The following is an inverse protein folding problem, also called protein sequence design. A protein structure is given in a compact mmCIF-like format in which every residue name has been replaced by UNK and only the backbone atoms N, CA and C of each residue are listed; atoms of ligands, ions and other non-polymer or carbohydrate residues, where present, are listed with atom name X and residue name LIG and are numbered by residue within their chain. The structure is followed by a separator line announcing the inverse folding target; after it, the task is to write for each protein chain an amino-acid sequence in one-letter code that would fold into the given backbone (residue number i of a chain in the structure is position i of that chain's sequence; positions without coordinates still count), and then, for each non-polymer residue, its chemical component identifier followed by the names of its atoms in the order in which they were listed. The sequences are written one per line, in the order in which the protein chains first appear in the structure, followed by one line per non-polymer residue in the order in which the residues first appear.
data_IF_811757538037
#
_entry.id   IF_811757538037
#
_cell.length_a   1.000
_cell.length_b   1.000
_cell.length_c   1.000
_cell.angle_alpha   90.00
_cell.angle_beta   90.00
_cell.angle_gamma   90.00
#
_symmetry.space_group_name_H-M   'P 1'
#
loop_
_entity.id
_entity.type
_entity.pdbx_description
1 polymer ?
#
# COMPACT_ATOMS: atom_id res chain seq x y z
N UNK A 1 23.64 6.34 -39.83
CA UNK A 1 23.04 5.15 -39.90
C UNK A 1 24.11 4.18 -39.99
N UNK A 2 24.20 2.76 -38.98
CA UNK A 2 24.96 1.76 -38.75
C UNK A 2 24.60 0.80 -38.83
N UNK A 3 24.05 0.09 -39.66
CA UNK A 3 23.15 -1.20 -38.89
C UNK A 3 24.21 -2.14 -39.45
N UNK A 4 24.05 -3.06 -38.33
CA UNK A 4 25.12 -4.55 -37.96
C UNK A 4 23.70 -5.40 -37.96
N UNK A 5 23.56 -6.27 -38.69
CA UNK A 5 22.76 -7.36 -38.81
C UNK A 5 24.07 -8.88 -38.32
N UNK A 6 22.71 -8.91 -37.65
CA UNK A 6 22.76 -10.57 -36.90
C UNK A 6 22.99 -11.54 -37.97
N UNK A 7 23.55 -12.54 -38.23
CA UNK A 7 23.57 -13.61 -38.88
C UNK A 7 23.53 -14.87 -38.04
N UNK A 8 23.44 -16.04 -38.21
CA UNK A 8 22.44 -16.98 -37.34
C UNK A 8 23.80 -17.95 -37.71
N UNK A 9 24.31 -18.78 -36.49
CA UNK A 9 25.32 -19.84 -36.68
C UNK A 9 24.49 -21.03 -36.04
N UNK A 10 24.28 -21.75 -36.46
CA UNK A 10 23.41 -22.87 -35.92
C UNK A 10 25.46 -23.97 -35.27
N UNK A 11 24.86 -23.77 -33.83
CA UNK A 11 26.12 -25.16 -33.84
C UNK A 11 25.58 -26.21 -33.00
N UNK A 12 25.90 -27.26 -33.73
CA UNK A 12 25.66 -28.71 -32.83
C UNK A 12 26.32 -28.74 -32.23
N UNK A 13 25.82 -28.96 -30.54
CA UNK A 13 25.98 -29.27 -29.29
C UNK A 13 26.91 -30.96 -29.38
N UNK A 14 27.54 -31.16 -29.42
CA UNK A 14 27.69 -32.83 -29.58
C UNK A 14 27.86 -33.14 -27.51
N UNK A 15 27.10 -34.13 -27.28
CA UNK A 15 26.60 -34.56 -25.97
C UNK A 15 27.91 -35.17 -25.11
N UNK A 16 28.32 -34.11 -24.00
CA UNK A 16 29.18 -34.98 -23.37
C UNK A 16 28.61 -35.20 -22.25
N UNK A 17 28.42 -36.85 -22.09
CA UNK A 17 27.49 -37.53 -20.52
C UNK A 17 28.22 -37.23 -19.69
N UNK A 18 28.10 -35.87 -18.86
CA UNK A 18 28.52 -35.76 -17.55
C UNK A 18 27.76 -36.69 -16.67
N UNK A 19 28.34 -37.23 -15.38
CA UNK A 19 27.57 -37.89 -14.48
C UNK A 19 26.07 -36.97 -14.10
N UNK A 20 25.63 -37.57 -14.00
CA UNK A 20 23.70 -36.40 -13.27
C UNK A 20 24.46 -36.43 -11.90
N UNK A 21 25.08 -35.03 -11.51
CA UNK A 21 24.97 -35.00 -9.94
C UNK A 21 23.59 -34.55 -9.62
N UNK A 22 23.10 -35.35 -8.83
CA UNK A 22 21.79 -35.93 -8.19
C UNK A 22 21.14 -34.61 -8.12
N UNK A 23 19.71 -34.54 -8.79
CA UNK A 23 18.75 -33.31 -8.65
C UNK A 23 18.50 -33.57 -7.34
N UNK A 24 18.94 -32.28 -6.02
CA UNK A 24 18.41 -32.72 -4.98
C UNK A 24 17.08 -32.71 -5.39
N UNK A 25 16.43 -33.28 -4.70
CA UNK A 25 15.00 -33.33 -4.31
C UNK A 25 15.02 -32.23 -3.32
N UNK A 26 14.11 -30.91 -3.80
CA UNK A 26 13.85 -29.87 -2.66
C UNK A 26 12.54 -30.70 -1.90
N UNK A 27 12.88 -31.01 -0.64
CA UNK A 27 12.01 -31.62 0.21
C UNK A 27 10.47 -31.39 0.16
N UNK A 28 9.87 -31.92 -0.51
CA UNK A 28 8.14 -31.62 -0.26
C UNK A 28 8.01 -30.55 1.28
N UNK A 29 7.40 -29.92 1.40
CA UNK A 29 7.26 -28.98 2.59
C UNK A 29 5.96 -30.08 3.25
N UNK A 30 7.00 -30.05 4.37
CA UNK A 30 6.11 -31.19 5.53
C UNK A 30 4.71 -30.36 5.81
N UNK A 31 3.76 -31.07 5.72
CA UNK A 31 2.20 -30.84 5.75
C UNK A 31 2.20 -30.54 7.20
N UNK A 32 1.90 -28.78 7.18
CA UNK A 32 1.54 -28.55 8.68
C UNK A 32 0.92 -29.14 9.55
N UNK A 33 0.78 -29.70 10.60
CA UNK A 33 0.06 -30.62 11.34
C UNK A 33 -1.22 -29.68 11.42
N UNK A 34 -1.98 -30.30 10.94
CA UNK A 34 -3.79 -30.14 10.76
C UNK A 34 -4.19 -30.62 11.92
N UNK A 35 -4.26 -29.66 13.03
CA UNK A 35 -4.71 -29.76 14.03
C UNK A 35 -6.22 -29.66 14.04
N UNK A 36 -6.98 -30.25 14.05
CA UNK A 36 -8.79 -31.02 13.87
C UNK A 36 -8.76 -29.47 14.31
N UNK A 37 -10.53 -28.72 13.96
CA UNK A 37 -10.81 -27.83 14.53
C UNK A 37 -11.21 -27.48 15.63
N UNK A 38 -10.49 -26.41 16.26
CA UNK A 38 -10.22 -26.62 18.22
C UNK A 38 -11.45 -26.95 18.54
N UNK A 39 -11.77 -27.81 19.70
CA UNK A 39 -13.06 -28.00 20.12
C UNK A 39 -13.74 -26.86 20.79
N UNK A 40 -14.84 -26.63 20.07
CA UNK A 40 -16.26 -25.46 20.54
C UNK A 40 -15.57 -25.15 21.64
N UNK A 41 -14.92 -24.03 22.02
CA UNK A 41 -14.97 -23.39 23.59
C UNK A 41 -16.54 -22.40 23.57
N UNK A 42 -17.24 -22.71 24.93
CA UNK A 42 -18.22 -22.21 25.02
C UNK A 42 -18.19 -20.58 25.24
N UNK A 43 -19.18 -19.73 25.33
CA UNK A 43 -18.75 -18.25 25.29
C UNK A 43 -18.58 -17.71 26.49
N UNK A 44 -18.76 -18.71 27.51
CA UNK A 44 -18.31 -18.39 29.05
C UNK A 44 -17.17 -18.71 29.40
N UNK A 45 -16.65 -19.80 29.07
CA UNK A 45 -15.36 -20.45 29.16
C UNK A 45 -14.18 -19.28 28.53
N UNK A 46 -14.66 -18.72 26.92
CA UNK A 46 -14.05 -17.62 26.75
C UNK A 46 -13.78 -16.67 27.30
N UNK A 47 -15.18 -15.85 27.94
CA UNK A 47 -15.27 -14.55 28.81
C UNK A 47 -14.38 -14.96 29.86
N UNK A 48 -14.39 -16.34 30.44
CA UNK A 48 -13.50 -16.64 31.65
C UNK A 48 -11.81 -16.37 31.20
N UNK A 49 -11.22 -16.67 30.41
CA UNK A 49 -10.13 -16.74 29.90
C UNK A 49 -9.47 -15.73 30.00
N UNK A 50 -10.41 -14.46 28.99
CA UNK A 50 -10.34 -12.95 28.77
C UNK A 50 -9.77 -12.41 29.73
N UNK A 51 -11.19 -12.50 30.68
CA UNK A 51 -10.44 -12.08 32.32
C UNK A 51 -9.94 -12.22 32.77
N UNK A 52 -9.28 -13.09 33.23
CA UNK A 52 -8.04 -14.14 33.53
C UNK A 52 -7.03 -12.98 33.13
N UNK A 53 -6.77 -13.24 31.68
CA UNK A 53 -5.83 -12.71 30.79
C UNK A 53 -5.31 -11.53 30.76
N UNK A 54 -6.91 -10.30 31.08
CA UNK A 54 -6.80 -9.00 31.57
C UNK A 54 -6.52 -8.38 32.67
N UNK A 55 -6.48 -9.71 33.50
CA UNK A 55 -6.37 -9.02 35.37
C UNK A 55 -5.01 -9.38 35.46
N UNK A 56 -3.95 -10.26 34.71
CA UNK A 56 -2.49 -10.03 35.31
C UNK A 56 -1.48 -8.68 35.27
N UNK A 57 -0.69 -9.48 36.81
CA UNK A 57 -0.15 -8.04 37.04
C UNK A 57 0.48 -7.13 36.50
N UNK A 58 0.87 -7.74 35.02
CA UNK A 58 1.89 -6.29 34.38
C UNK A 58 0.65 -5.48 33.84
N UNK A 59 -0.34 -5.48 33.68
CA UNK A 59 -1.35 -4.53 33.37
C UNK A 59 -2.61 -3.81 34.27
N UNK A 60 -1.78 -3.66 35.43
CA UNK A 60 -2.53 -3.25 36.83
C UNK A 60 -2.49 -2.07 36.61
N UNK A 61 -1.51 -1.09 36.09
CA UNK A 61 -1.18 0.55 35.83
C UNK A 61 -1.97 1.01 34.54
N UNK A 62 -2.55 -0.34 33.79
CA UNK A 62 -2.98 -0.13 32.17
C UNK A 62 -4.73 -0.23 32.56
N UNK A 63 -5.23 0.81 31.78
CA UNK A 63 -6.74 0.86 31.19
C UNK A 63 -6.80 0.23 30.27
N UNK A 64 -7.89 -0.94 30.25
CA UNK A 64 -8.03 -2.13 29.33
C UNK A 64 -9.52 -1.55 29.04
N UNK A 65 -9.97 -1.50 28.05
CA UNK A 65 -11.68 -1.30 27.41
C UNK A 65 -11.43 -2.35 26.67
N UNK A 66 -12.50 -3.30 26.51
CA UNK A 66 -13.53 -4.53 25.38
C UNK A 66 -14.65 -4.50 25.24
N UNK A 67 -14.68 -4.74 23.71
CA UNK A 67 -16.48 -4.76 23.59
C UNK A 67 -16.41 -5.92 22.03
N UNK A 68 -16.64 -7.18 22.62
CA UNK A 68 -16.78 -8.24 22.34
C UNK A 68 -18.15 -8.35 21.41
N UNK A 69 -18.62 -8.59 19.76
CA UNK A 69 -19.98 -8.87 19.46
C UNK A 69 -19.92 -9.49 18.31
N UNK A 70 -20.51 -10.16 18.39
CA UNK A 70 -20.94 -11.63 17.71
C UNK A 70 -22.02 -10.96 16.16
N UNK A 71 -20.93 -11.00 14.92
CA UNK A 71 -21.62 -10.36 14.31
C UNK A 71 -22.83 -11.15 13.23
N UNK A 72 -23.23 -12.01 13.78
CA UNK A 72 -23.84 -13.23 13.08
C UNK A 72 -26.02 -12.67 13.89
N UNK A 73 -25.53 -11.61 15.23
CA UNK A 73 -26.43 -12.36 16.08
C UNK A 73 -26.93 -10.61 16.50
N UNK A 74 -25.57 -9.91 16.64
CA UNK A 74 -25.96 -8.42 17.49
C UNK A 74 -25.33 -8.86 18.76
N UNK A 75 -25.38 -9.58 19.53
CA UNK A 75 -25.33 -10.12 20.51
C UNK A 75 -23.91 -9.51 21.21
N UNK A 76 -23.79 -8.73 22.09
CA UNK A 76 -22.66 -8.64 23.21
C UNK A 76 -22.26 -9.65 23.63
N UNK A 77 -21.27 -10.47 23.91
CA UNK A 77 -20.41 -11.24 24.55
C UNK A 77 -19.87 -11.04 25.67
N UNK A 78 -19.05 -10.00 25.61
CA UNK A 78 -18.20 -9.23 27.08
C UNK A 78 -18.16 -7.78 26.57
N UNK A 79 -18.51 -7.24 27.57
CA UNK A 79 -17.72 -5.58 27.64
C UNK A 79 -17.16 -5.42 29.02
N UNK A 80 -16.00 -4.55 29.14
CA UNK A 80 -15.00 -4.42 30.30
C UNK A 80 -15.14 -2.81 29.93
N UNK A 81 -15.26 -1.94 30.67
CA UNK A 81 -14.70 -0.32 30.27
C UNK A 81 -15.01 0.27 28.73
N UNK A 82 -16.24 -0.36 28.41
CA UNK A 82 -16.65 -0.05 26.82
C UNK A 82 -17.24 1.04 26.44
N UNK A 83 -17.54 1.76 27.39
CA UNK A 83 -17.79 3.07 27.39
C UNK A 83 -16.98 4.26 27.58
N UNK A 84 -15.61 3.92 28.01
CA UNK A 84 -14.94 4.92 28.68
C UNK A 84 -14.01 5.21 27.28
N UNK A 85 -13.38 6.79 27.49
CA UNK A 85 -12.43 7.50 26.34
C UNK A 85 -10.97 6.50 26.45
N UNK A 86 -10.27 5.95 25.29
CA UNK A 86 -8.80 5.80 25.21
C UNK A 86 -8.47 6.77 24.01
N UNK A 87 -6.77 6.42 24.04
CA UNK A 87 -6.23 7.02 23.30
C UNK A 87 -6.44 6.40 21.89
N UNK A 88 -7.25 6.19 20.76
CA UNK A 88 -7.21 4.99 19.85
C UNK A 88 -5.59 4.52 18.74
N UNK A 89 -4.96 5.62 18.92
CA UNK A 89 -3.45 5.37 18.49
C UNK A 89 -3.55 5.02 16.67
N UNK A 90 -3.46 3.74 15.95
CA UNK A 90 -3.85 3.54 14.91
C UNK A 90 -4.55 3.36 14.16
N UNK A 91 -5.61 2.71 15.89
CA UNK A 91 -7.47 2.29 15.56
C UNK A 91 -7.81 3.52 14.87
N UNK A 92 -7.18 4.54 14.90
CA UNK A 92 -8.24 6.04 14.51
C UNK A 92 -8.75 5.58 13.01
N UNK A 93 -7.88 5.04 12.43
CA UNK A 93 -7.36 5.07 10.88
C UNK A 93 -9.14 3.99 10.64
N UNK A 94 -9.36 2.99 11.74
CA UNK A 94 -10.85 2.69 10.91
C UNK A 94 -11.91 3.63 10.86
N UNK A 95 -12.35 4.70 11.93
CA UNK A 95 -12.70 5.88 11.22
C UNK A 95 -12.37 6.38 10.36
N UNK A 96 -11.22 6.70 9.92
CA UNK A 96 -11.07 7.79 8.46
C UNK A 96 -11.05 7.29 7.25
N UNK A 97 -11.42 5.42 7.33
CA UNK A 97 -11.13 4.85 6.36
C UNK A 97 -12.88 4.57 6.04
N UNK A 98 -13.47 4.22 7.22
CA UNK A 98 -15.06 4.37 6.75
C UNK A 98 -15.39 5.56 6.23
N UNK A 99 -14.91 6.89 6.87
CA UNK A 99 -15.94 8.17 6.71
C UNK A 99 -15.09 8.53 5.04
N UNK A 100 -13.62 7.75 4.60
CA UNK A 100 -13.37 8.11 3.25
C UNK A 100 -14.18 7.46 2.29
N UNK A 101 -14.47 5.87 2.89
CA UNK A 101 -15.37 5.33 1.77
C UNK A 101 -16.94 5.58 1.42
N UNK A 102 -17.35 6.51 2.68
CA UNK A 102 -18.37 6.83 2.18
C UNK A 102 -18.53 8.23 1.28
N UNK A 103 -17.42 8.83 1.77
CA UNK A 103 -17.18 10.03 0.86
C UNK A 103 -16.40 9.74 -0.25
N UNK A 104 -15.85 9.40 -0.69
CA UNK A 104 -15.05 9.35 -1.80
C UNK A 104 -15.92 8.08 -2.55
N UNK A 105 -16.42 7.16 -2.14
CA UNK A 105 -16.72 5.82 -2.57
C UNK A 105 -15.50 4.64 -2.56
N UNK A 106 -15.75 3.53 -2.53
CA UNK A 106 -14.87 2.41 -2.98
C UNK A 106 -14.35 2.86 -5.00
N UNK A 107 -14.88 3.53 -5.76
CA UNK A 107 -14.34 3.42 -6.76
C UNK A 107 -13.48 4.68 -7.31
N UNK A 108 -13.26 5.65 -6.11
CA UNK A 108 -12.97 6.92 -6.28
C UNK A 108 -11.43 6.77 -6.82
N UNK A 109 -11.04 7.44 -7.84
CA UNK A 109 -9.72 7.55 -7.97
C UNK A 109 -9.02 8.56 -7.84
N UNK A 110 -7.70 8.71 -7.55
CA UNK A 110 -7.37 10.38 -7.43
C UNK A 110 -6.74 10.66 -8.73
N UNK A 111 -6.83 11.89 -9.01
CA UNK A 111 -6.19 12.36 -10.20
C UNK A 111 -4.99 13.49 -10.05
N UNK A 112 -3.77 12.99 -10.77
CA UNK A 112 -2.86 14.13 -10.88
C UNK A 112 -2.75 14.27 -12.40
N UNK A 113 -2.53 15.97 -12.83
CA UNK A 113 -2.81 16.08 -14.27
C UNK A 113 -1.56 17.40 -14.66
N UNK A 114 -1.47 17.21 -15.71
CA UNK A 114 -0.28 17.84 -16.01
C UNK A 114 -1.40 19.48 -17.10
N UNK A 115 -0.54 20.29 -16.80
CA UNK A 115 -1.09 21.62 -17.53
C UNK A 115 0.03 22.19 -18.29
N UNK A 116 -0.27 22.81 -19.51
CA UNK A 116 0.67 23.81 -20.00
C UNK A 116 -0.36 24.65 -21.09
N UNK A 117 0.23 25.90 -20.85
CA UNK A 117 -0.43 27.18 -21.13
C UNK A 117 -0.64 27.41 -22.90
N UNK A 118 0.05 26.40 -23.51
CA UNK A 118 -0.54 26.45 -24.84
C UNK A 118 -0.19 24.16 -25.02
N UNK A 119 -0.70 24.27 -26.37
CA UNK A 119 -0.30 22.81 -26.72
C UNK A 119 1.46 22.68 -26.92
N UNK A 120 1.71 20.97 -27.07
CA UNK A 120 3.10 21.18 -27.61
C UNK A 120 3.56 21.60 -29.33
N UNK A 121 4.09 22.38 -29.09
CA UNK A 121 4.31 22.48 -30.92
C UNK A 121 4.75 21.01 -31.75
N UNK A 122 4.91 21.60 -33.28
CA UNK A 122 4.73 20.16 -33.95
C UNK A 122 5.84 19.24 -33.62
N UNK A 123 7.42 19.74 -33.28
CA UNK A 123 8.37 19.12 -33.22
C UNK A 123 8.24 18.56 -31.11
N UNK A 124 7.17 18.94 -30.42
CA UNK A 124 7.03 17.80 -29.54
C UNK A 124 7.13 19.20 -28.26
N UNK A 125 7.52 20.48 -28.33
CA UNK A 125 8.53 21.39 -27.52
C UNK A 125 7.20 21.97 -27.22
N UNK A 126 6.68 21.90 -25.61
CA UNK A 126 6.58 23.33 -24.35
C UNK A 126 6.96 24.10 -24.28
N UNK A 127 6.84 25.16 -24.90
CA UNK A 127 7.24 26.93 -24.31
C UNK A 127 6.84 27.44 -23.30
N UNK A 128 7.56 27.31 -22.09
CA UNK A 128 6.64 28.11 -20.91
C UNK A 128 6.56 26.94 -19.75
N UNK A 129 6.03 27.28 -18.80
CA UNK A 129 6.07 26.17 -17.41
C UNK A 129 5.10 24.68 -18.14
N UNK A 130 5.70 23.77 -17.29
CA UNK A 130 4.65 22.73 -17.10
C UNK A 130 4.49 22.59 -15.56
N UNK A 131 3.24 22.74 -15.53
CA UNK A 131 2.65 22.52 -13.89
C UNK A 131 2.19 20.55 -13.89
N UNK A 132 2.75 20.32 -12.80
CA UNK A 132 1.81 18.72 -12.82
C UNK A 132 1.37 19.31 -11.28
N UNK A 133 0.02 18.94 -11.52
CA UNK A 133 -0.86 19.43 -10.04
C UNK A 133 -1.59 17.76 -9.11
N UNK A 134 -1.05 18.54 -8.20
CA UNK A 134 -1.09 16.88 -7.26
C UNK A 134 -2.23 16.84 -6.63
N UNK A 135 -3.26 15.84 -6.46
CA UNK A 135 -4.53 15.77 -5.51
C UNK A 135 -4.85 15.04 -4.77
N UNK A 136 -3.72 14.43 -4.21
CA UNK A 136 -3.50 13.36 -3.14
C UNK A 136 -3.15 11.70 -3.95
N UNK A 137 -3.39 11.63 -5.26
CA UNK A 137 -2.81 10.62 -5.37
C UNK A 137 -1.34 9.64 -4.96
N UNK A 138 -2.38 8.51 -3.80
CA UNK A 138 -0.89 7.98 -3.09
C UNK A 138 -0.51 7.11 -3.97
N UNK A 139 -0.65 6.68 -4.81
CA UNK A 139 0.15 5.42 -5.49
C UNK A 139 0.90 5.74 -6.06
N UNK A 140 1.96 7.05 -5.90
CA UNK A 140 2.95 7.43 -6.37
C UNK A 140 3.97 6.67 -5.42
N UNK A 141 3.63 6.53 -3.98
CA UNK A 141 4.24 5.71 -2.94
C UNK A 141 5.22 4.61 -3.44
N UNK A 142 6.69 4.89 -2.54
CA UNK A 142 7.43 3.80 -2.54
C UNK A 142 6.89 2.11 -2.51
N UNK A 143 6.44 2.37 -1.44
CA UNK A 143 5.66 0.94 -1.27
C UNK A 143 4.98 -0.03 -2.02
N UNK A 144 3.81 1.17 -2.92
CA UNK A 144 2.93 0.34 -3.91
C UNK A 144 3.62 0.28 -5.22
N UNK A 145 4.83 0.56 -5.52
CA UNK A 145 6.09 0.58 -6.58
C UNK A 145 7.15 -0.10 -5.94
N UNK A 146 6.62 -1.58 -5.79
CA UNK A 146 7.78 -2.45 -5.30
C UNK A 146 9.17 -1.61 -5.04
N UNK A 147 8.83 -0.98 -3.97
CA UNK A 147 9.90 -0.60 -3.18
C UNK A 147 10.92 0.64 -4.43
N UNK A 148 10.12 0.69 -5.17
CA UNK A 148 11.22 1.87 -5.78
C UNK A 148 10.35 3.42 -6.14
N UNK A 149 11.65 4.26 -5.57
CA UNK A 149 11.16 5.72 -5.08
C UNK A 149 11.10 6.37 -7.08
N UNK A 150 11.51 5.78 -7.91
CA UNK A 150 10.99 6.35 -9.10
C UNK A 150 10.07 6.07 -9.86
N UNK A 151 9.89 4.47 -9.81
CA UNK A 151 8.70 3.98 -10.58
C UNK A 151 7.31 4.49 -10.88
N UNK A 152 6.86 5.11 -8.98
CA UNK A 152 5.44 6.31 -9.42
C UNK A 152 5.58 6.86 -10.45
N UNK A 153 7.06 7.95 -10.05
CA UNK A 153 6.91 9.00 -11.05
C UNK A 153 7.34 9.05 -12.54
N UNK A 154 8.06 7.53 -13.02
CA UNK A 154 8.10 7.16 -14.40
C UNK A 154 6.93 6.82 -15.25
N UNK A 155 6.06 6.77 -14.30
CA UNK A 155 4.91 6.36 -14.77
C UNK A 155 4.09 8.13 -15.22
N UNK A 156 4.06 8.57 -14.17
CA UNK A 156 3.72 10.16 -15.09
C UNK A 156 4.84 10.65 -16.31
N UNK A 157 6.13 10.43 -16.18
CA UNK A 157 6.81 11.04 -17.20
C UNK A 157 6.63 10.04 -18.51
N UNK A 158 6.05 8.79 -18.59
CA UNK A 158 5.81 8.23 -19.42
C UNK A 158 4.36 8.85 -20.38
N UNK A 159 3.22 9.01 -19.32
CA UNK A 159 2.24 9.67 -19.67
C UNK A 159 2.47 11.05 -21.14
N UNK A 160 3.19 11.54 -19.46
CA UNK A 160 3.92 13.25 -20.46
C UNK A 160 4.50 12.41 -22.11
N UNK A 161 5.07 11.85 -21.58
CA UNK A 161 5.93 11.58 -23.16
C UNK A 161 5.27 10.94 -24.18
N UNK A 162 4.09 9.90 -23.79
CA UNK A 162 3.04 9.29 -25.00
C UNK A 162 1.81 10.66 -24.87
N UNK A 163 1.67 11.88 -24.36
CA UNK A 163 1.37 13.01 -24.97
C UNK A 163 1.61 13.26 -26.35
N UNK A 164 3.16 13.34 -26.73
CA UNK A 164 4.06 13.74 -27.54
C UNK A 164 4.86 14.96 -27.15
N UNK A 165 5.06 15.09 -25.72
CA UNK A 165 5.93 16.22 -25.44
C UNK A 165 7.25 15.06 -25.04
N UNK A 166 8.38 16.37 -25.74
CA UNK A 166 9.74 15.83 -25.88
C UNK A 166 10.82 16.88 -25.54
N UNK A 167 10.18 17.76 -25.16
CA UNK A 167 10.89 19.06 -24.79
C UNK A 167 10.29 20.09 -24.01
N UNK A 168 11.10 20.37 -23.25
CA UNK A 168 10.05 21.68 -21.83
C UNK A 168 11.24 22.76 -22.13
N UNK A 169 10.60 24.32 -22.43
CA UNK A 169 11.72 25.29 -22.73
C UNK A 169 10.85 26.16 -21.78
N UNK A 170 11.13 25.59 -20.16
CA UNK A 170 10.43 26.68 -19.20
C UNK A 170 10.88 25.74 -17.91
N UNK A 171 9.71 26.32 -16.22
CA UNK A 171 10.00 25.61 -15.52
C UNK A 171 9.30 24.43 -15.46
N UNK A 172 9.43 23.55 -14.84
CA UNK A 172 8.67 22.25 -14.41
C UNK A 172 8.14 22.60 -12.55
N UNK A 173 7.02 22.72 -12.91
CA UNK A 173 6.28 23.39 -11.58
C UNK A 173 5.30 22.01 -11.30
N UNK A 174 6.02 21.88 -9.48
CA UNK A 174 4.96 20.77 -8.98
C UNK A 174 4.54 21.53 -8.16
N UNK A 175 3.05 21.68 -7.96
CA UNK A 175 1.59 22.21 -7.50
C UNK A 175 0.57 21.28 -6.67
N UNK A 176 1.10 21.61 -5.59
CA UNK A 176 0.49 20.58 -4.00
C UNK A 176 -0.68 21.75 -3.47
N UNK A 177 -1.00 22.89 -4.28
CA UNK A 177 -1.75 23.91 -3.91
C UNK A 177 -3.50 23.30 -3.62
N UNK A 178 -3.76 21.97 -3.99
CA UNK A 178 -5.00 21.67 -3.62
C UNK A 178 -5.27 21.07 -2.23
N UNK A 179 -4.17 20.88 -1.57
CA UNK A 179 -4.55 20.82 0.19
C UNK A 179 -3.94 21.89 0.68
N UNK A 180 -4.51 22.24 1.76
CA UNK A 180 -4.55 23.98 2.15
C UNK A 180 -4.20 23.48 4.19
N UNK A 181 -3.61 24.19 4.64
CA UNK A 181 -2.79 23.99 5.90
C UNK A 181 -1.67 23.48 6.49
N UNK A 182 -1.51 23.31 7.53
CA UNK A 182 0.06 22.93 8.28
C UNK A 182 -0.17 21.32 7.39
N UNK A 183 1.57 20.97 6.77
CA UNK A 183 1.16 19.73 6.56
C UNK A 183 1.78 19.09 7.77
N UNK A 184 1.70 19.32 9.07
CA UNK A 184 2.29 18.83 10.26
C UNK A 184 0.95 18.93 11.00
N UNK A 185 0.57 17.77 11.25
CA UNK A 185 -0.75 18.15 12.23
C UNK A 185 -0.48 18.39 13.89
N UNK A 186 -1.30 19.62 14.29
CA UNK A 186 -1.37 19.36 15.78
C UNK A 186 -0.86 18.61 17.09
N UNK A 187 -0.64 17.89 16.52
CA UNK A 187 -0.86 16.54 17.48
C UNK A 187 0.74 16.11 17.74
N UNK A 188 1.41 16.38 16.64
CA UNK A 188 2.89 15.56 16.28
C UNK A 188 3.50 16.18 17.52
N UNK A 189 4.39 14.83 18.18
CA UNK A 189 5.84 15.24 18.32
C UNK A 189 6.74 15.86 17.73
N UNK A 190 7.65 16.18 17.80
CA UNK A 190 8.73 16.93 16.90
C UNK A 190 9.94 15.82 16.89
N UNK A 191 9.64 15.58 17.59
CA UNK A 191 11.28 14.30 18.41
C UNK A 191 11.06 12.53 18.28
#
# INVERSE_FOLDING_TARGET
MNALRYRFLTLALTCLMLPAAGLAQTPAPTPLPQTGPPAAVSVDELTARIRAAIARPQYRRGQIGLKIVSLNTGKVLLEENADKYFMPASNLKNFTVAAGLETLSPDYRFVTSVYAAAPADSSGTVRGPLRIYGRGDVSISYTFNSNDYFRGIDLLADAITAAGIKRIEGDLIADETYFRGSPIPTGWEWD
#
